data_IF_166019378173
#
_entry.id   IF_166019378173
#
_cell.length_a   1.000
_cell.length_b   1.000
_cell.length_c   1.000
_cell.angle_alpha   90.00
_cell.angle_beta   90.00
_cell.angle_gamma   90.00
#
_symmetry.space_group_name_H-M   'P 1'
#
loop_
_entity.id
_entity.type
_entity.pdbx_description
1 polymer ?
#
# COMPACT_ATOMS: atom_id res chain seq x y z
N UNK A 1 -16.40 -40.23 17.08
CA UNK A 1 -15.83 -39.16 16.49
C UNK A 1 -16.54 -37.77 17.36
N UNK A 2 -15.75 -37.41 17.96
CA UNK A 2 -15.84 -35.98 18.69
C UNK A 2 -16.46 -34.91 18.46
N UNK A 3 -17.37 -34.02 18.51
CA UNK A 3 -18.03 -33.28 17.98
C UNK A 3 -17.24 -32.46 18.11
N UNK A 4 -15.90 -31.78 17.04
CA UNK A 4 -15.47 -30.59 17.00
C UNK A 4 -16.37 -29.17 17.72
N UNK A 5 -16.47 -28.82 18.67
CA UNK A 5 -16.82 -27.69 19.11
C UNK A 5 -16.13 -26.37 18.23
N UNK A 6 -17.10 -25.97 18.01
CA UNK A 6 -16.73 -24.51 16.57
C UNK A 6 -17.14 -23.60 18.18
N UNK A 7 -16.08 -22.56 17.52
CA UNK A 7 -16.39 -21.51 18.47
C UNK A 7 -16.80 -20.03 17.50
N UNK A 8 -16.73 -18.84 17.90
CA UNK A 8 -17.36 -17.65 17.00
C UNK A 8 -15.96 -17.02 16.17
N UNK A 9 -16.25 -16.39 14.75
CA UNK A 9 -15.45 -16.12 14.29
C UNK A 9 -15.04 -14.60 14.55
N UNK A 10 -15.63 -14.18 15.66
CA UNK A 10 -15.38 -12.75 16.62
C UNK A 10 -14.41 -13.16 17.83
N UNK A 11 -13.61 -14.31 17.56
CA UNK A 11 -12.79 -14.78 18.57
C UNK A 11 -11.38 -15.21 17.80
N UNK A 12 -10.63 -14.34 18.11
CA UNK A 12 -9.02 -14.05 17.67
C UNK A 12 -8.75 -15.72 17.84
N UNK A 13 -8.83 -16.44 18.46
CA UNK A 13 -8.42 -18.27 18.67
C UNK A 13 -8.89 -19.01 18.42
N UNK A 14 -10.33 -18.70 18.21
CA UNK A 14 -11.45 -19.10 18.31
C UNK A 14 -11.48 -20.57 17.16
N UNK A 15 -12.23 -21.76 17.12
CA UNK A 15 -12.34 -22.89 16.13
C UNK A 15 -13.34 -22.63 14.98
N UNK A 16 -13.15 -22.21 14.20
CA UNK A 16 -14.54 -22.17 13.30
C UNK A 16 -14.10 -23.26 11.86
N UNK A 17 -14.94 -23.57 11.03
CA UNK A 17 -15.27 -24.59 9.95
C UNK A 17 -14.15 -24.05 8.94
N UNK A 18 -13.50 -24.74 7.93
CA UNK A 18 -12.59 -24.64 7.18
C UNK A 18 -13.32 -23.74 6.01
N UNK A 19 -14.49 -23.77 5.75
CA UNK A 19 -15.28 -23.60 4.73
C UNK A 19 -15.26 -21.89 4.79
N UNK A 20 -16.26 -21.64 6.40
CA UNK A 20 -16.70 -20.28 7.04
C UNK A 20 -15.00 -19.73 6.56
N UNK A 21 -14.48 -20.35 7.32
CA UNK A 21 -13.01 -19.47 7.77
C UNK A 21 -12.19 -19.16 5.76
N UNK A 22 -12.49 -20.11 4.98
CA UNK A 22 -11.65 -19.81 3.66
C UNK A 22 -12.46 -18.76 3.14
N UNK A 23 -13.90 -18.37 3.41
CA UNK A 23 -14.75 -17.26 2.77
C UNK A 23 -14.55 -16.33 3.61
N UNK A 24 -14.36 -16.31 4.72
CA UNK A 24 -13.90 -15.37 5.52
C UNK A 24 -12.53 -14.36 5.42
N UNK A 25 -11.27 -15.16 5.48
CA UNK A 25 -10.23 -14.85 4.98
C UNK A 25 -10.31 -14.26 3.43
N UNK A 26 -10.69 -14.88 2.49
CA UNK A 26 -10.79 -13.93 0.80
C UNK A 26 -11.75 -13.02 1.03
N UNK A 27 -12.95 -12.26 2.10
CA UNK A 27 -13.15 -10.86 1.96
C UNK A 27 -11.91 -10.10 2.75
N UNK A 28 -10.88 -10.58 3.37
CA UNK A 28 -9.94 -9.88 3.57
C UNK A 28 -9.29 -9.75 2.25
N UNK A 29 -8.86 -10.51 1.88
CA UNK A 29 -7.69 -10.39 0.92
C UNK A 29 -8.00 -9.85 -0.48
N UNK A 30 -9.15 -10.28 -0.22
CA UNK A 30 -9.76 -9.20 -1.92
C UNK A 30 -9.77 -7.76 -1.48
N UNK A 31 -10.20 -7.42 -0.18
CA UNK A 31 -10.36 -5.80 -0.25
C UNK A 31 -8.86 -4.96 -0.27
N UNK A 32 -7.66 -6.13 -0.12
CA UNK A 32 -6.14 -5.46 0.00
C UNK A 32 -5.29 -6.43 -1.71
N UNK A 33 -5.82 -6.96 -2.03
CA UNK A 33 -5.40 -7.15 -2.85
C UNK A 33 -4.81 -7.28 -4.23
N UNK A 34 -5.62 -5.74 -5.06
CA UNK A 34 -4.89 -4.47 -5.75
C UNK A 34 -4.22 -3.60 -4.82
N UNK A 35 -4.26 -3.33 -3.89
CA UNK A 35 -3.66 -2.57 -2.85
C UNK A 35 -2.37 -2.55 -2.69
N UNK A 36 -2.22 -4.15 -2.51
CA UNK A 36 -0.73 -4.57 -2.26
C UNK A 36 0.18 -4.50 -3.55
N UNK A 37 -0.40 -4.63 -4.84
CA UNK A 37 0.20 -4.92 -6.37
C UNK A 37 0.24 -3.29 -6.68
N UNK A 38 -0.14 -2.31 -6.43
CA UNK A 38 -0.17 -0.83 -7.26
C UNK A 38 0.84 -0.63 -6.76
N UNK A 39 1.73 -0.20 -5.80
CA UNK A 39 2.68 0.15 -5.37
C UNK A 39 4.32 -0.24 -6.11
N UNK A 40 3.90 -1.59 -6.81
CA UNK A 40 4.80 -2.40 -7.50
C UNK A 40 4.64 -2.01 -9.16
N UNK A 41 3.60 -1.34 -9.54
CA UNK A 41 2.90 -1.32 -10.84
C UNK A 41 3.55 0.39 -10.89
N UNK A 42 3.13 1.44 -10.07
CA UNK A 42 3.38 2.63 -9.89
C UNK A 42 4.98 2.32 -10.48
N UNK A 43 5.66 1.71 -9.16
CA UNK A 43 7.07 2.19 -9.26
C UNK A 43 8.11 1.67 -10.11
N UNK A 44 7.54 0.49 -10.30
CA UNK A 44 8.40 0.00 -11.96
C UNK A 44 8.14 0.77 -13.59
N UNK A 45 6.55 1.38 -13.18
CA UNK A 45 6.16 1.90 -14.39
C UNK A 45 7.30 3.38 -14.22
N UNK A 46 7.38 3.94 -13.25
CA UNK A 46 8.26 5.31 -12.47
C UNK A 46 9.77 5.14 -13.26
N UNK A 47 10.47 4.08 -13.10
CA UNK A 47 11.85 3.53 -13.45
C UNK A 47 12.12 3.14 -15.16
N UNK A 48 10.88 2.28 -15.03
CA UNK A 48 10.99 2.26 -16.54
C UNK A 48 10.83 2.91 -17.74
N UNK A 49 9.90 4.07 -17.33
CA UNK A 49 9.66 5.41 -17.82
C UNK A 49 11.11 6.19 -18.28
N UNK A 50 12.15 6.10 -17.41
CA UNK A 50 13.36 6.62 -17.80
C UNK A 50 14.18 5.91 -18.63
N UNK A 51 14.72 4.72 -18.29
CA UNK A 51 15.82 3.65 -18.97
C UNK A 51 14.68 2.23 -18.57
N UNK A 52 15.70 1.13 -18.79
CA UNK A 52 15.33 -0.19 -18.97
C UNK A 52 13.67 -0.62 -19.13
N UNK A 53 13.09 -0.38 -19.76
CA UNK A 53 11.96 -0.62 -19.81
C UNK A 53 11.61 -2.47 -20.50
N UNK A 54 12.13 -2.45 -21.09
CA UNK A 54 12.24 -3.94 -21.65
C UNK A 54 12.40 -4.42 -20.64
N UNK A 55 13.18 -4.52 -19.39
CA UNK A 55 13.64 -5.25 -18.75
C UNK A 55 12.62 -5.38 -17.64
N UNK A 56 11.85 -4.01 -17.33
CA UNK A 56 11.08 -3.61 -16.24
C UNK A 56 9.97 -5.08 -16.87
N UNK A 57 9.37 -4.92 -18.41
CA UNK A 57 8.69 -5.61 -19.44
C UNK A 57 8.65 -7.03 -18.76
N UNK A 58 9.94 -7.73 -18.91
CA UNK A 58 10.28 -8.90 -18.25
C UNK A 58 10.10 -9.53 -16.67
N UNK A 59 10.15 -8.70 -15.88
CA UNK A 59 10.60 -8.97 -14.81
C UNK A 59 9.12 -8.83 -13.72
N UNK A 60 8.40 -7.75 -14.55
CA UNK A 60 7.07 -6.94 -13.72
C UNK A 60 6.56 -7.76 -13.17
N UNK A 61 6.19 -9.45 -13.80
CA UNK A 61 5.53 -10.67 -13.45
C UNK A 61 5.78 -10.91 -11.97
N UNK A 62 7.23 -11.07 -12.03
CA UNK A 62 8.13 -12.15 -11.03
C UNK A 62 7.73 -11.03 -9.86
N UNK A 63 8.03 -10.06 -9.83
CA UNK A 63 7.66 -8.98 -9.04
C UNK A 63 6.42 -9.06 -8.37
N UNK A 64 5.44 -8.58 -9.20
CA UNK A 64 4.16 -9.33 -8.90
C UNK A 64 3.65 -10.76 -7.93
N UNK A 65 4.15 -11.54 -9.04
CA UNK A 65 4.39 -12.78 -8.34
C UNK A 65 5.09 -12.86 -6.43
N UNK A 66 6.24 -12.59 -6.46
CA UNK A 66 6.40 -11.65 -5.41
C UNK A 66 5.95 -11.10 -4.14
N UNK A 67 5.26 -9.98 -4.27
CA UNK A 67 4.41 -9.33 -3.93
C UNK A 67 3.14 -10.19 -2.74
N UNK A 68 2.58 -11.25 -4.23
CA UNK A 68 1.69 -11.73 -3.46
C UNK A 68 2.51 -12.82 -2.26
N UNK A 69 3.15 -13.36 -2.74
CA UNK A 69 3.87 -14.60 -1.67
C UNK A 69 4.27 -14.21 -0.84
N UNK A 70 4.96 -12.63 -0.16
CA UNK A 70 5.82 -11.97 0.41
C UNK A 70 4.59 -11.43 1.29
N UNK A 71 3.48 -10.48 0.94
CA UNK A 71 2.36 -10.38 1.98
C UNK A 71 1.67 -11.49 2.70
N UNK A 72 1.58 -12.74 1.86
CA UNK A 72 0.95 -13.72 2.40
C UNK A 72 1.90 -14.17 4.31
N UNK A 73 3.16 -14.76 3.58
CA UNK A 73 4.15 -15.10 4.48
C UNK A 73 3.98 -14.12 5.64
N UNK A 74 4.50 -12.54 5.55
CA UNK A 74 4.30 -11.49 6.36
C UNK A 74 3.17 -11.67 7.35
N UNK A 75 1.89 -11.57 6.54
CA UNK A 75 0.72 -11.52 7.18
C UNK A 75 0.76 -13.04 8.41
N UNK A 76 1.24 -14.25 7.86
CA UNK A 76 1.20 -15.33 8.71
C UNK A 76 1.94 -15.49 9.83
N UNK A 77 3.09 -14.74 9.57
CA UNK A 77 4.48 -14.48 10.89
C UNK A 77 3.43 -13.51 11.68
N UNK A 78 2.88 -12.38 11.20
CA UNK A 78 1.98 -11.18 11.86
C UNK A 78 1.05 -12.06 12.93
N UNK A 79 0.03 -12.94 12.14
CA UNK A 79 -0.92 -13.51 12.98
C UNK A 79 -0.51 -14.63 14.14
N UNK A 80 0.72 -15.49 13.84
CA UNK A 80 1.17 -16.48 13.97
C UNK A 80 2.65 -16.39 15.55
N UNK A 81 3.32 -15.37 15.33
CA UNK A 81 4.60 -14.64 15.99
C UNK A 81 5.68 -15.31 15.61
N UNK A 82 6.93 -15.53 15.47
CA UNK A 82 8.08 -16.21 15.25
C UNK A 82 9.04 -15.25 16.62
N UNK A 83 9.04 -15.77 17.62
CA UNK A 83 9.69 -14.85 18.83
C UNK A 83 9.47 -13.65 19.14
N UNK A 84 10.06 -13.01 18.80
CA UNK A 84 9.55 -11.35 19.26
C UNK A 84 8.97 -10.97 17.90
N UNK A 85 8.87 -11.86 16.73
CA UNK A 85 8.45 -11.46 15.48
C UNK A 85 7.06 -11.26 15.28
N UNK A 86 6.22 -10.64 15.01
CA UNK A 86 4.88 -10.32 14.73
C UNK A 86 3.93 -10.57 16.20
N UNK A 87 2.73 -9.66 15.88
CA UNK A 87 1.91 -9.00 17.16
C UNK A 87 1.14 -9.96 17.98
N UNK A 88 0.59 -10.85 16.66
CA UNK A 88 -0.35 -11.91 17.34
C UNK A 88 -1.47 -10.71 17.24
N UNK A 89 -1.96 -10.34 16.38
CA UNK A 89 -3.17 -9.09 16.04
C UNK A 89 -3.82 -9.45 14.48
N UNK A 90 -4.91 -9.58 14.62
CA UNK A 90 -5.90 -9.55 13.54
C UNK A 90 -5.43 -8.53 12.34
N UNK A 91 -4.12 -8.58 11.94
CA UNK A 91 -4.26 -7.37 10.87
C UNK A 91 -3.45 -8.09 9.76
N UNK A 92 -3.76 -7.72 8.40
CA UNK A 92 -3.36 -8.41 7.31
C UNK A 92 -2.08 -7.35 6.71
N UNK A 93 -1.11 -7.91 5.90
CA UNK A 93 0.24 -7.60 6.02
C UNK A 93 0.58 -7.08 4.06
N UNK A 94 0.57 -6.34 4.00
CA UNK A 94 1.26 -6.33 2.38
C UNK A 94 2.11 -5.15 1.62
N UNK A 95 2.07 -4.90 0.45
CA UNK A 95 2.88 -3.55 0.45
C UNK A 95 2.73 -2.56 0.56
N UNK A 96 3.63 -1.40 1.00
CA UNK A 96 3.23 0.09 1.18
C UNK A 96 2.73 0.97 0.03
N UNK A 97 2.21 1.38 0.52
CA UNK A 97 1.54 2.70 -0.41
C UNK A 97 2.21 4.09 -0.30
N UNK A 98 3.01 4.18 1.22
CA UNK A 98 3.31 5.01 1.86
C UNK A 98 4.65 5.53 1.10
N UNK A 99 5.27 4.42 0.93
CA UNK A 99 6.52 4.73 0.00
C UNK A 99 6.72 4.95 -1.53
N UNK A 100 5.87 5.42 -2.01
CA UNK A 100 5.59 5.79 -3.71
C UNK A 100 6.56 7.23 -3.57
N UNK A 101 5.78 8.03 -2.86
CA UNK A 101 6.54 9.27 -3.57
C UNK A 101 7.44 9.70 -2.77
N UNK A 102 8.21 8.86 -1.72
CA UNK A 102 9.75 8.85 -1.72
C UNK A 102 10.72 8.11 -2.62
N UNK A 103 9.74 7.02 -3.32
CA UNK A 103 10.44 5.88 -4.20
C UNK A 103 10.54 6.41 -5.77
N UNK A 104 9.85 7.59 -5.92
CA UNK A 104 9.36 7.98 -7.10
C UNK A 104 10.49 9.04 -6.84
N UNK A 105 10.68 9.79 -6.08
CA UNK A 105 11.86 10.69 -5.86
C UNK A 105 13.51 10.11 -5.97
N UNK A 106 13.66 8.57 -5.34
CA UNK A 106 14.77 8.17 -5.48
C UNK A 106 14.90 7.61 -7.04
N UNK A 107 14.02 7.18 -7.45
CA UNK A 107 14.11 6.71 -8.62
C UNK A 107 14.63 8.13 -9.91
N UNK A 108 13.92 8.94 -9.31
CA UNK A 108 14.54 10.48 -10.54
C UNK A 108 15.71 10.45 -10.36
N UNK A 109 16.58 10.90 -8.73
CA UNK A 109 17.30 11.16 -7.94
C UNK A 109 18.84 9.84 -8.87
N UNK A 110 18.40 8.74 -8.78
CA UNK A 110 19.32 8.14 -9.66
C UNK A 110 19.18 7.54 -11.15
N UNK A 111 18.60 8.57 -11.53
CA UNK A 111 18.41 8.38 -12.94
C UNK A 111 17.49 7.45 -13.98
N UNK A 112 16.64 6.61 -12.43
CA UNK A 112 15.79 5.70 -12.91
C UNK A 112 16.40 4.51 -13.33
N UNK A 113 15.45 3.45 -14.14
CA UNK A 113 16.02 2.04 -14.71
C UNK A 113 16.18 0.85 -13.60
N UNK A 114 17.06 -0.07 -13.92
CA UNK A 114 17.55 -1.40 -12.76
C UNK A 114 18.12 -0.17 -11.94
N UNK A 115 19.13 0.47 -11.83
CA UNK A 115 20.19 1.10 -11.05
C UNK A 115 18.98 1.95 -9.75
N UNK A 116 18.00 2.52 -10.90
CA UNK A 116 17.07 2.95 -9.42
C UNK A 116 16.36 2.33 -8.81
N UNK A 117 15.70 1.36 -9.15
CA UNK A 117 15.16 0.02 -8.45
C UNK A 117 15.95 -0.62 -7.63
N UNK A 118 17.19 -0.63 -8.07
CA UNK A 118 18.21 -1.47 -7.16
C UNK A 118 18.72 -1.07 -5.90
N UNK A 119 18.48 0.53 -6.29
CA UNK A 119 18.59 1.67 -4.92
C UNK A 119 17.21 1.80 -4.27
N UNK A 120 16.32 1.74 -4.58
CA UNK A 120 15.40 1.56 -3.99
C UNK A 120 15.18 0.00 -3.25
N UNK A 121 16.08 -1.21 -3.51
CA UNK A 121 15.88 -2.36 -2.61
C UNK A 121 16.91 -1.99 -1.32
N UNK A 122 18.03 -1.28 -1.95
CA UNK A 122 18.73 -1.66 -0.71
C UNK A 122 18.73 -0.57 0.36
N UNK A 123 17.93 0.94 -0.32
CA UNK A 123 17.74 1.42 0.81
C UNK A 123 16.61 0.65 1.50
N UNK A 124 15.55 -0.02 1.12
CA UNK A 124 14.53 -0.57 1.76
C UNK A 124 15.14 -2.02 2.51
N UNK A 125 15.86 -2.64 2.40
CA UNK A 125 16.58 -3.46 3.28
C UNK A 125 17.50 -2.78 4.46
N UNK A 126 17.91 -1.65 4.54
CA UNK A 126 18.85 -1.30 5.35
C UNK A 126 17.05 -0.59 6.64
N UNK A 127 16.49 -0.01 5.48
CA UNK A 127 15.70 1.02 6.46
C UNK A 127 14.40 0.06 6.93
N UNK A 128 14.04 -1.33 6.41
CA UNK A 128 13.74 -2.34 7.27
C UNK A 128 14.28 -2.99 8.80
N UNK A 129 15.63 -3.08 8.21
CA UNK A 129 16.54 -3.32 9.84
C UNK A 129 16.21 -2.27 10.60
N UNK A 130 16.57 -1.02 10.15
CA UNK A 130 16.06 0.28 11.30
C UNK A 130 14.75 -0.14 11.42
N UNK A 131 13.65 -0.19 10.96
CA UNK A 131 12.47 -0.30 11.67
C UNK A 131 12.18 -1.51 12.66
N UNK A 132 13.34 -2.45 12.30
CA UNK A 132 13.07 -3.49 13.44
C UNK A 132 13.74 -3.41 14.27
N UNK A 133 14.67 -2.16 14.51
CA UNK A 133 15.28 -1.60 15.49
C UNK A 133 14.77 -0.91 16.15
N UNK A 134 13.77 -0.24 15.79
CA UNK A 134 12.66 0.64 16.32
C UNK A 134 11.68 -0.03 16.55
N UNK A 135 10.86 -1.04 16.43
CA UNK A 135 10.62 -2.17 17.26
C UNK A 135 10.63 -2.56 18.51
N UNK A 136 11.89 -2.72 18.40
CA UNK A 136 12.68 -3.38 20.01
C UNK A 136 12.48 -1.86 21.17
N UNK A 137 12.38 -0.75 20.30
CA UNK A 137 12.78 0.69 21.17
C UNK A 137 11.40 1.01 21.18
N UNK A 138 10.11 0.21 20.80
CA UNK A 138 9.04 1.25 20.15
C UNK A 138 8.18 1.03 22.34
N UNK A 139 8.24 0.66 23.16
CA UNK A 139 7.96 1.14 24.27
C UNK A 139 8.24 2.98 24.95
N UNK A 140 9.51 3.12 24.88
CA UNK A 140 9.66 4.40 25.35
C UNK A 140 9.16 5.55 24.13
N UNK A 141 9.33 4.94 22.99
CA UNK A 141 8.87 5.78 21.74
C UNK A 141 7.23 6.04 21.67
N UNK A 142 6.63 5.05 22.23
CA UNK A 142 5.60 5.26 21.95
C UNK A 142 4.12 6.51 22.32
N UNK A 143 5.01 6.86 23.68
CA UNK A 143 4.68 8.69 24.24
C UNK A 143 4.41 9.72 22.52
N UNK A 144 5.08 9.59 21.53
CA UNK A 144 5.53 10.07 20.94
C UNK A 144 4.55 10.18 19.97
N UNK A 145 3.73 9.35 19.85
CA UNK A 145 2.83 8.72 18.93
C UNK A 145 1.16 8.60 19.33
N UNK A 146 1.16 9.55 19.83
CA UNK A 146 -0.50 9.53 20.32
C UNK A 146 -1.46 9.67 18.78
N UNK A 147 -3.14 9.10 19.16
CA UNK A 147 -4.11 8.91 17.78
C UNK A 147 -4.20 10.20 16.69
N UNK A 148 -3.99 11.13 17.57
CA UNK A 148 -3.60 12.75 16.89
C UNK A 148 -2.54 12.71 15.48
N UNK A 149 -1.20 12.19 16.67
CA UNK A 149 -0.09 12.09 15.70
C UNK A 149 -0.02 10.98 14.64
N UNK A 150 -0.39 9.55 15.10
CA UNK A 150 -0.67 8.70 14.31
C UNK A 150 -1.88 9.01 12.99
N UNK A 151 -3.12 9.76 13.39
CA UNK A 151 -3.79 10.00 12.44
C UNK A 151 -3.07 11.21 11.24
N UNK A 152 -2.92 11.81 11.80
CA UNK A 152 -2.19 12.91 10.87
C UNK A 152 -1.51 12.38 9.95
N UNK A 153 -0.22 11.76 10.42
CA UNK A 153 0.61 10.52 9.49
C UNK A 153 -0.12 10.19 8.56
N UNK A 154 -0.90 9.19 8.96
CA UNK A 154 -1.72 8.56 7.80
C UNK A 154 -2.80 9.33 6.91
N UNK A 155 -3.39 9.92 7.73
CA UNK A 155 -4.14 10.99 6.88
C UNK A 155 -3.32 11.91 5.89
N UNK A 156 -2.33 12.39 6.24
CA UNK A 156 -1.28 13.23 4.83
C UNK A 156 -0.66 11.69 3.81
N UNK A 157 -0.60 10.50 4.41
CA UNK A 157 -0.26 9.35 3.36
C UNK A 157 -1.54 9.26 1.98
N UNK A 158 -2.56 9.19 2.57
CA UNK A 158 -3.87 9.20 1.63
C UNK A 158 -3.84 10.21 0.61
N UNK A 159 -3.89 11.76 1.46
CA UNK A 159 -3.66 13.24 0.58
C UNK A 159 -2.48 12.90 -0.15
N UNK A 160 -1.71 12.86 -0.28
CA UNK A 160 -0.57 12.74 -1.04
C UNK A 160 -0.55 11.39 -2.08
N UNK A 161 -1.21 10.46 -1.80
CA UNK A 161 -1.19 8.88 -2.93
C UNK A 161 -2.70 9.87 -3.74
N UNK A 162 -3.52 10.56 -3.07
CA UNK A 162 -4.64 11.00 -4.04
C UNK A 162 -4.27 11.56 -5.32
N UNK A 163 -3.09 12.48 -5.96
CA UNK A 163 -2.77 12.97 -6.81
C UNK A 163 -2.36 11.48 -8.02
N UNK A 164 -1.43 10.44 -6.97
CA UNK A 164 -0.88 9.56 -7.97
C UNK A 164 -1.97 8.67 -8.59
N UNK A 165 -3.46 8.68 -7.67
CA UNK A 165 -4.68 7.73 -8.04
C UNK A 165 -5.54 8.50 -9.44
N UNK A 166 -5.40 9.61 -9.32
CA UNK A 166 -5.87 11.27 -10.29
C UNK A 166 -5.20 10.82 -11.41
N UNK A 167 -3.58 10.85 -11.41
CA UNK A 167 -2.73 10.76 -12.27
C UNK A 167 -2.56 9.10 -13.26
N UNK A 168 -3.23 7.95 -12.44
CA UNK A 168 -3.39 7.03 -13.28
C UNK A 168 -4.75 6.67 -13.98
N UNK A 169 -5.63 7.41 -12.79
CA UNK A 169 -6.91 8.03 -13.78
C UNK A 169 -7.23 8.36 -14.94
N UNK A 170 -5.60 9.13 -15.35
CA UNK A 170 -6.25 9.77 -16.69
C UNK A 170 -5.27 9.04 -17.63
N UNK A 171 -4.76 7.45 -17.29
CA UNK A 171 -4.36 6.69 -18.08
C UNK A 171 -2.21 6.61 -17.88
N UNK A 172 -2.03 7.52 -16.68
CA UNK A 172 -0.87 7.67 -16.18
C UNK A 172 0.28 8.65 -16.88
N UNK A 173 0.85 9.41 -16.27
CA UNK A 173 1.28 10.80 -16.24
C UNK A 173 2.47 10.45 -17.90
N UNK A 174 3.18 9.06 -17.91
CA UNK A 174 3.98 9.09 -18.80
C UNK A 174 3.42 8.37 -20.31
N UNK A 175 2.12 8.13 -20.21
CA UNK A 175 1.71 7.84 -21.40
C UNK A 175 0.73 8.73 -22.70
N UNK A 176 1.18 8.46 -23.72
CA UNK A 176 0.85 9.31 -24.49
C UNK A 176 -0.07 9.66 -24.86
N UNK A 177 -1.18 9.11 -24.48
CA UNK A 177 -2.36 9.40 -24.47
C UNK A 177 -3.17 9.74 -23.27
N UNK A 178 -2.09 10.50 -22.15
CA UNK A 178 -2.41 11.20 -20.88
C UNK A 178 -3.34 11.76 -20.92
N UNK A 179 -4.63 11.55 -20.28
CA UNK A 179 -5.85 12.71 -19.95
C UNK A 179 -6.84 12.57 -21.16
N UNK A 180 -6.47 11.43 -22.21
CA UNK A 180 -7.95 11.12 -22.89
C UNK A 180 -9.18 10.63 -22.63
N UNK A 181 -10.32 11.30 -23.29
CA UNK A 181 -11.22 11.15 -22.99
C UNK A 181 -11.65 9.95 -22.77
N UNK A 182 -11.36 8.69 -23.42
CA UNK A 182 -11.53 7.22 -23.33
C UNK A 182 -10.71 6.55 -22.01
N UNK A 183 -9.34 7.69 -21.62
CA UNK A 183 -8.90 6.78 -19.96
C UNK A 183 -9.92 7.64 -19.40
N UNK A 184 -10.04 8.64 -19.18
CA UNK A 184 -11.24 8.91 -18.36
C UNK A 184 -12.50 8.41 -17.98
N UNK A 185 -12.77 8.71 -19.03
CA UNK A 185 -13.80 7.28 -18.83
C UNK A 185 -14.11 5.80 -18.60
N UNK A 186 -13.24 5.05 -18.44
CA UNK A 186 -12.54 3.74 -18.17
C UNK A 186 -12.50 4.30 -16.75
N UNK A 187 -12.10 4.82 -16.15
CA UNK A 187 -11.43 5.21 -14.74
C UNK A 187 -12.76 5.74 -13.85
N UNK A 188 -13.61 7.12 -14.65
CA UNK A 188 -15.10 7.42 -14.16
C UNK A 188 -16.12 5.51 -13.96
N UNK A 189 -16.22 4.89 -14.92
CA UNK A 189 -16.55 3.25 -15.08
C UNK A 189 -15.81 2.45 -14.25
N UNK A 190 -15.35 2.00 -13.69
CA UNK A 190 -14.59 1.43 -13.04
C UNK A 190 -14.71 2.03 -11.32
N UNK A 191 -15.01 3.60 -11.16
CA UNK A 191 -14.97 4.00 -9.57
C UNK A 191 -16.33 4.08 -10.12
N UNK A 192 -17.57 4.27 -10.87
CA UNK A 192 -19.10 3.84 -10.41
C UNK A 192 -19.44 2.72 -9.90
N UNK A 193 -18.65 1.77 -11.00
CA UNK A 193 -18.93 0.22 -10.75
C UNK A 193 -18.07 0.16 -8.84
N UNK A 194 -17.26 0.53 -8.45
CA UNK A 194 -17.03 0.13 -7.19
C UNK A 194 -18.20 0.87 -6.20
N UNK A 195 -18.80 2.38 -6.82
CA UNK A 195 -19.34 2.96 -6.09
C UNK A 195 -20.61 2.27 -5.55
N UNK A 196 -21.39 1.47 -7.00
CA UNK A 196 -22.40 0.98 -6.55
C UNK A 196 -22.36 -0.72 -6.46
N UNK A 197 -21.74 -1.26 -6.21
CA UNK A 197 -21.41 -2.64 -5.07
C UNK A 197 -21.04 -2.26 -3.91
N UNK A 198 -19.72 -1.21 -3.77
CA UNK A 198 -20.03 -1.34 -1.91
C UNK A 198 -21.05 -0.60 -1.39
N UNK A 199 -22.25 -0.07 -2.31
CA UNK A 199 -23.27 0.97 -1.38
C UNK A 199 -24.84 0.09 -1.42
N UNK A 200 -24.53 -0.92 -2.84
CA UNK A 200 -25.61 -1.88 -3.65
C UNK A 200 -25.93 -2.97 -2.96
N UNK A 201 -24.39 -3.49 -2.50
CA UNK A 201 -24.66 -4.91 -2.06
C UNK A 201 -24.30 -5.02 -0.62
N UNK A 202 -24.19 -6.39 -0.20
CA UNK A 202 -23.86 -6.39 1.16
C UNK A 202 -23.06 -7.70 1.50
N UNK A 203 -22.32 -8.06 2.18
CA UNK A 203 -21.33 -8.77 2.82
C UNK A 203 -19.74 -9.11 2.27
N UNK A 204 -19.52 -10.41 1.16
CA UNK A 204 -18.77 -10.88 0.07
C UNK A 204 -18.28 -9.89 -0.80
N UNK A 205 -19.52 -9.44 -1.51
CA UNK A 205 -19.93 -8.60 -2.60
C UNK A 205 -19.19 -7.10 -2.20
N UNK A 206 -20.06 -6.53 -1.39
CA UNK A 206 -19.68 -5.44 -1.12
C UNK A 206 -17.87 -4.83 -0.78
N UNK A 207 -17.53 -6.03 -0.40
CA UNK A 207 -16.48 -6.04 0.23
C UNK A 207 -15.12 -6.47 -0.93
N UNK A 208 -15.99 -6.85 -1.90
CA UNK A 208 -14.95 -7.39 -3.23
C UNK A 208 -15.08 -6.13 -3.89
N UNK A 209 -15.85 -5.14 -3.85
CA UNK A 209 -16.66 -4.08 -5.03
C UNK A 209 -15.42 -3.28 -5.39
N UNK A 210 -13.74 -3.40 -5.46
CA UNK A 210 -12.68 -2.37 -6.23
C UNK A 210 -12.34 -4.10 -6.47
N UNK A 211 -11.95 -5.03 -6.58
CA UNK A 211 -11.85 -6.02 -7.70
C UNK A 211 -13.04 -6.42 -8.43
N UNK A 212 -14.67 -6.08 -8.82
CA UNK A 212 -15.22 -6.19 -8.79
C UNK A 212 -15.15 -5.34 -9.92
N UNK A 213 -14.99 -4.11 -9.38
CA UNK A 213 -14.88 -2.78 -10.66
C UNK A 213 -13.48 -2.94 -11.45
N UNK A 214 -12.47 -3.75 -11.00
CA UNK A 214 -11.58 -3.41 -12.01
C UNK A 214 -11.83 -4.89 -13.04
N UNK A 215 -12.56 -5.73 -12.32
CA UNK A 215 -12.59 -6.92 -13.72
C UNK A 215 -13.76 -6.12 -14.69
N UNK A 216 -14.55 -5.45 -14.37
CA UNK A 216 -15.53 -4.78 -15.27
C UNK A 216 -14.71 -3.69 -16.15
N UNK A 217 -13.83 -3.26 -15.32
CA UNK A 217 -12.56 -2.81 -16.16
C UNK A 217 -12.24 -3.03 -17.42
N UNK A 218 -11.53 -4.24 -16.91
CA UNK A 218 -11.22 -5.40 -17.95
C UNK A 218 -11.71 -5.21 -19.21
N UNK A 219 -13.42 -6.00 -18.80
CA UNK A 219 -14.42 -6.38 -19.67
C UNK A 219 -14.78 -5.03 -20.56
N UNK A 220 -14.62 -3.91 -20.05
CA UNK A 220 -15.01 -2.55 -20.84
C UNK A 220 -13.29 -2.57 -21.68
N UNK A 221 -12.27 -2.83 -21.76
CA UNK A 221 -11.11 -2.56 -22.24
C UNK A 221 -11.02 -3.93 -23.50
N UNK A 222 -11.76 -4.91 -22.96
CA UNK A 222 -11.70 -6.17 -23.72
C UNK A 222 -12.60 -5.98 -25.21
N UNK A 223 -13.69 -4.96 -24.77
CA UNK A 223 -14.64 -4.78 -25.53
C UNK A 223 -14.63 -3.34 -26.55
N UNK A 224 -13.58 -2.51 -25.79
CA UNK A 224 -13.72 -0.71 -26.43
C UNK A 224 -13.26 -1.60 -28.01
N UNK A 225 -12.26 -1.96 -28.70
CA UNK A 225 -11.61 -2.36 -29.45
C UNK A 225 -12.33 -2.31 -30.50
N UNK A 226 -13.48 -3.02 -30.35
CA UNK A 226 -15.18 -2.90 -31.60
C UNK A 226 -15.51 -2.20 -31.93
N UNK A 227 -15.17 -0.93 -30.99
CA UNK A 227 -15.99 0.32 -31.27
C UNK A 227 -15.05 1.48 -31.94
N UNK A 228 -14.10 1.00 -31.26
CA UNK A 228 -12.70 2.65 -30.87
C UNK A 228 -11.35 2.34 -31.42
N UNK A 229 -10.80 2.77 -32.21
CA UNK A 229 -9.56 2.80 -32.87
C UNK A 229 -8.40 2.84 -31.76
N UNK A 230 -7.88 1.51 -31.50
CA UNK A 230 -6.64 1.16 -30.80
C UNK A 230 -5.34 1.81 -30.75
N UNK A 231 -5.57 2.81 -31.70
CA UNK A 231 -4.35 3.58 -32.15
C UNK A 231 -4.51 4.97 -31.94
N UNK A 232 -3.41 5.49 -31.70
CA UNK A 232 -3.54 7.56 -31.62
C UNK A 232 -2.57 7.63 -32.49
N UNK A 233 -2.62 9.00 -32.58
CA UNK A 233 -1.47 9.53 -32.89
C UNK A 233 -0.53 11.01 -32.37
N UNK A 234 0.44 11.09 -32.04
CA UNK A 234 0.96 11.96 -31.31
C UNK A 234 1.18 12.72 -32.08
N UNK A 235 1.38 14.04 -31.35
CA UNK A 235 1.42 15.56 -32.02
C UNK A 235 2.88 15.48 -33.06
N UNK A 236 3.69 14.68 -32.96
CA UNK A 236 4.93 14.57 -33.84
C UNK A 236 4.55 13.29 -35.15
N UNK A 237 3.30 13.09 -35.06
CA UNK A 237 2.75 12.51 -35.99
C UNK A 237 3.01 11.09 -36.08
N UNK A 238 3.72 10.45 -34.65
CA UNK A 238 4.08 8.88 -34.60
C UNK A 238 2.82 8.66 -34.43
N UNK A 239 2.17 7.48 -34.50
CA UNK A 239 1.24 6.08 -34.35
C UNK A 239 1.71 5.82 -32.95
N UNK A 240 1.11 5.43 -32.34
CA UNK A 240 0.77 5.18 -30.57
C UNK A 240 -0.17 3.71 -30.13
N UNK A 241 -0.02 2.47 -29.95
CA UNK A 241 -0.84 2.15 -29.03
C UNK A 241 -1.35 2.26 -27.56
N UNK A 242 -2.89 2.98 -27.68
CA UNK A 242 -3.46 3.56 -26.57
C UNK A 242 -3.36 2.90 -25.22
N UNK A 243 -3.00 3.77 -24.05
CA UNK A 243 -2.40 2.95 -23.08
C UNK A 243 -3.42 2.44 -22.39
N UNK A 244 -4.96 2.20 -22.64
CA UNK A 244 -6.15 1.01 -22.07
C UNK A 244 -6.21 0.07 -23.25
N UNK A 245 -5.00 -0.29 -24.01
CA UNK A 245 -5.26 -1.64 -24.81
C UNK A 245 -4.84 -2.62 -24.27
N UNK A 246 -5.13 -3.85 -24.20
CA UNK A 246 -4.65 -4.66 -23.13
C UNK A 246 -3.73 -5.74 -24.15
N UNK A 247 -2.53 -5.80 -23.08
CA UNK A 247 -1.58 -7.26 -24.13
C UNK A 247 -1.64 -8.44 -23.78
N UNK A 248 -2.21 -9.04 -24.34
CA UNK A 248 -2.70 -9.96 -24.12
C UNK A 248 -1.65 -11.42 -24.24
N UNK A 249 -0.42 -11.18 -24.92
CA UNK A 249 0.43 -11.77 -25.09
C UNK A 249 1.51 -12.03 -23.82
N UNK A 250 1.93 -11.15 -23.14
CA UNK A 250 2.03 -11.40 -21.92
C UNK A 250 1.93 -11.95 -20.91
N UNK A 251 0.33 -12.63 -20.77
CA UNK A 251 -0.60 -13.79 -20.38
C UNK A 251 0.03 -14.71 -21.09
N UNK A 252 -0.75 -15.00 -21.93
CA UNK A 252 0.08 -16.08 -22.81
C UNK A 252 1.39 -16.96 -22.57
N UNK A 253 2.31 -16.22 -22.83
CA UNK A 253 3.50 -16.63 -22.18
C UNK A 253 4.05 -16.33 -21.09
N UNK A 254 3.24 -16.23 -20.15
CA UNK A 254 3.22 -16.76 -18.49
C UNK A 254 3.05 -18.27 -18.84
N UNK A 255 4.21 -18.68 -17.52
CA UNK A 255 3.58 -20.01 -17.41
C UNK A 255 2.70 -19.94 -15.76
N UNK A 256 2.02 -21.27 -15.78
CA UNK A 256 0.98 -21.39 -15.45
C UNK A 256 1.90 -21.84 -13.43
N UNK A 257 3.14 -22.24 -13.40
CA UNK A 257 3.77 -21.99 -11.81
C UNK A 257 4.92 -21.89 -12.00
N UNK A 258 5.75 -20.79 -11.16
CA UNK A 258 7.08 -20.75 -11.17
C UNK A 258 7.19 -20.88 -9.37
N UNK A 259 8.41 -20.47 -9.29
CA UNK A 259 9.15 -20.18 -7.43
C UNK A 259 9.19 -18.67 -7.75
N UNK A 260 8.65 -18.30 -6.45
CA UNK A 260 9.56 -16.83 -6.24
C UNK A 260 11.17 -16.51 -7.00
N UNK A 261 11.42 -15.17 -7.28
CA UNK A 261 12.60 -14.90 -7.75
C UNK A 261 13.63 -14.15 -6.77
N UNK A 262 14.54 -14.95 -5.91
CA UNK A 262 15.56 -14.25 -5.08
C UNK A 262 16.09 -13.21 -6.12
N UNK A 263 16.47 -11.53 -5.58
CA UNK A 263 16.94 -10.72 -6.44
C UNK A 263 16.90 -10.37 -7.81
N UNK A 264 15.65 -9.82 -8.01
CA UNK A 264 14.99 -9.75 -9.52
C UNK A 264 16.07 -9.05 -10.04
N UNK A 265 16.60 -8.16 -9.19
CA UNK A 265 17.08 -6.12 -9.02
C UNK A 265 17.87 -6.56 -7.99
N UNK A 266 19.64 -6.70 -8.42
CA UNK A 266 20.39 -6.47 -7.40
C UNK A 266 20.53 -5.29 -6.66
N UNK A 267 20.40 -5.16 -5.22
CA UNK A 267 20.37 -4.05 -4.49
C UNK A 267 21.34 -3.71 -4.38
N UNK A 268 21.10 -1.88 -4.69
CA UNK A 268 22.28 -0.93 -4.42
C UNK A 268 22.23 -0.26 -3.71
N UNK A 269 23.24 -0.13 -2.87
CA UNK A 269 23.47 0.43 -1.42
C UNK A 269 23.72 2.04 -1.50
N UNK A 270 23.09 3.12 -1.79
CA UNK A 270 23.10 4.61 -1.97
C UNK A 270 22.84 5.44 -1.04
N UNK A 271 23.51 6.35 0.00
CA UNK A 271 23.58 7.18 0.56
C UNK A 271 22.20 8.05 0.51
N UNK A 272 22.02 8.69 -0.90
CA UNK A 272 21.18 9.29 -1.89
C UNK A 272 20.02 8.08 -1.49
N UNK A 273 19.76 7.43 -1.74
CA UNK A 273 18.40 6.30 -1.65
C UNK A 273 17.97 6.00 -0.17
N UNK A 274 19.17 5.75 0.56
CA UNK A 274 18.67 5.33 2.09
C UNK A 274 17.96 6.67 3.25
N UNK A 275 18.83 7.90 3.37
CA UNK A 275 18.49 8.68 4.37
C UNK A 275 16.75 8.80 4.12
N UNK A 276 16.61 9.37 2.74
CA UNK A 276 14.96 9.56 3.00
C UNK A 276 13.87 8.36 3.16
N UNK A 277 14.24 7.40 3.32
CA UNK A 277 13.89 6.15 3.20
C UNK A 277 13.94 5.74 4.55
N UNK A 278 15.49 5.28 5.24
CA UNK A 278 15.14 5.29 6.29
C UNK A 278 13.72 6.57 7.14
N UNK A 279 13.82 7.78 6.58
CA UNK A 279 12.73 8.51 7.21
C UNK A 279 11.07 8.04 7.29
N UNK A 280 10.88 7.39 6.21
CA UNK A 280 10.04 7.22 5.87
C UNK A 280 9.23 5.77 6.55
N UNK A 281 10.42 5.25 7.22
CA UNK A 281 10.25 4.13 7.40
C UNK A 281 9.83 4.02 9.46
N UNK A 282 10.50 5.37 9.62
CA UNK A 282 9.73 5.87 11.00
C UNK A 282 8.16 6.04 10.82
N UNK A 283 8.06 6.79 9.76
CA UNK A 283 6.82 7.27 9.58
C UNK A 283 5.71 5.76 9.09
N UNK A 284 6.17 4.85 8.71
CA UNK A 284 4.95 3.94 8.71
C UNK A 284 5.31 2.72 9.75
N UNK A 285 5.99 2.78 11.22
CA UNK A 285 6.13 2.36 11.54
C UNK A 285 5.53 2.94 13.21
N UNK A 286 5.14 4.00 12.90
CA UNK A 286 3.84 4.77 13.10
C UNK A 286 2.47 4.57 12.67
N UNK A 287 2.32 4.43 11.08
CA UNK A 287 1.72 3.74 10.44
C UNK A 287 1.23 2.73 11.24
N UNK A 288 1.81 1.51 11.13
CA UNK A 288 1.51 0.29 11.92
C UNK A 288 1.18 0.38 13.51
N UNK A 289 1.68 1.21 14.36
CA UNK A 289 1.37 1.18 15.79
C UNK A 289 -0.33 1.87 15.18
N UNK A 290 -0.55 3.00 14.73
CA UNK A 290 -2.24 3.51 14.38
C UNK A 290 -3.01 1.89 14.09
N UNK A 291 -2.66 1.07 13.12
CA UNK A 291 -3.49 0.36 12.64
C UNK A 291 -3.67 -0.64 13.66
N UNK A 292 -2.51 -1.12 13.96
CA UNK A 292 -2.75 -2.09 14.90
C UNK A 292 -3.72 -1.91 16.12
N UNK A 293 -3.48 -0.46 16.76
CA UNK A 293 -4.63 -0.25 18.01
C UNK A 293 -5.46 0.17 17.28
N UNK A 294 -5.91 0.42 15.99
CA UNK A 294 -7.15 0.42 15.50
C UNK A 294 -7.97 -0.96 15.10
N UNK A 295 -6.68 -2.09 15.21
CA UNK A 295 -7.09 -3.49 14.71
C UNK A 295 -8.35 -3.45 15.82
N UNK A 296 -7.03 -3.69 17.16
CA UNK A 296 -7.37 -3.93 18.67
C UNK A 296 -8.51 -3.58 19.61
N UNK A 297 -8.77 -2.22 19.26
CA UNK A 297 -10.27 -1.22 19.90
C UNK A 297 -10.88 -1.84 19.00
N UNK A 298 -10.85 -1.35 17.25
CA UNK A 298 -12.15 -1.65 16.76
C UNK A 298 -12.72 -2.71 16.47
N UNK A 299 -12.04 -4.23 16.53
CA UNK A 299 -12.03 -5.27 16.36
C UNK A 299 -12.69 -6.20 17.49
N UNK A 300 -11.09 -5.81 18.83
CA UNK A 300 -11.34 -6.92 19.74
C UNK A 300 -11.37 -6.10 21.05
N UNK A 301 -12.11 -4.84 20.86
CA UNK A 301 -12.67 -4.46 21.86
C UNK A 301 -11.47 -3.93 23.62
N UNK A 302 -10.22 -4.20 23.07
CA UNK A 302 -9.33 -3.56 23.72
C UNK A 302 -8.01 -2.73 23.08
N UNK A 303 -7.07 -2.37 23.65
CA UNK A 303 -5.75 -1.99 23.49
C UNK A 303 -5.10 -2.63 23.41
N UNK A 304 -4.57 -2.35 22.53
CA UNK A 304 -3.24 -3.07 22.23
C UNK A 304 -1.93 -2.79 23.46
N UNK A 305 -1.26 -4.58 23.21
CA UNK A 305 -0.72 -4.65 24.32
C UNK A 305 0.83 -3.82 24.24
N UNK A 306 1.98 -3.52 24.40
CA UNK A 306 3.40 -3.05 24.20
C UNK A 306 3.88 -3.99 23.31
N UNK A 307 3.43 -5.45 23.66
CA UNK A 307 4.33 -6.48 23.55
C UNK A 307 3.80 -6.70 21.67
N UNK A 308 2.46 -6.58 21.38
CA UNK A 308 1.60 -6.54 20.23
C UNK A 308 2.11 -5.69 18.98
N UNK A 309 2.25 -3.98 20.16
CA UNK A 309 2.65 -2.77 19.03
C UNK A 309 4.39 -3.10 18.68
N UNK A 310 5.09 -3.32 19.23
CA UNK A 310 6.34 -3.87 19.51
C UNK A 310 6.79 -4.77 18.56
N UNK A 311 5.95 -6.51 18.26
CA UNK A 311 6.02 -7.20 17.95
C UNK A 311 5.60 -7.05 15.76
N UNK A 312 4.51 -6.39 15.77
CA UNK A 312 3.81 -5.61 14.74
C UNK A 312 4.95 -5.03 14.17
N UNK A 313 5.74 -4.41 14.64
CA UNK A 313 6.64 -2.81 13.87
C UNK A 313 7.85 -3.94 13.56
N UNK A 314 8.27 -4.86 14.47
CA UNK A 314 9.37 -5.80 14.10
C UNK A 314 9.09 -6.46 12.92
N UNK A 315 7.85 -7.06 12.75
CA UNK A 315 7.32 -7.81 11.78
C UNK A 315 7.62 -7.45 10.50
N UNK A 316 7.12 -5.52 10.41
CA UNK A 316 6.86 -5.11 9.44
C UNK A 316 8.34 -4.39 9.07
N UNK A 317 9.24 -4.36 9.82
CA UNK A 317 10.64 -3.82 9.55
C UNK A 317 10.99 -5.56 8.93
N UNK A 318 11.65 -6.78 9.40
CA UNK A 318 11.99 -7.47 8.89
C UNK A 318 11.40 -8.28 7.86
N UNK A 319 10.17 -8.26 7.25
CA UNK A 319 9.09 -8.53 6.40
C UNK A 319 9.41 -7.27 4.86
N UNK A 320 9.86 -6.28 5.45
CA UNK A 320 9.93 -5.20 4.29
C UNK A 320 11.29 -5.51 4.12
N UNK A 321 12.33 -5.99 4.71
CA UNK A 321 13.81 -6.50 4.44
C UNK A 321 13.92 -7.76 3.66
N UNK A 322 13.15 -8.50 3.92
CA UNK A 322 12.73 -9.63 3.15
C UNK A 322 11.95 -9.49 2.09
N UNK A 323 11.03 -8.48 1.85
CA UNK A 323 10.37 -8.40 0.54
C UNK A 323 11.54 -7.62 -0.28
N UNK A 324 12.21 -6.79 -0.27
CA UNK A 324 13.48 -6.10 -0.91
C UNK A 324 14.23 -6.63 -1.82
N UNK A 325 14.85 -8.56 -0.53
CA UNK A 325 15.31 -9.21 -1.07
C UNK A 325 14.75 -10.04 -2.58
N UNK A 326 13.60 -10.23 -2.17
CA UNK A 326 12.71 -10.29 -3.35
C UNK A 326 12.12 -9.52 -4.69
N UNK A 327 12.64 -7.98 -4.86
CA UNK A 327 12.33 -7.15 -5.56
C UNK A 327 11.32 -6.73 -4.99
N UNK A 328 10.16 -6.49 -3.95
CA UNK A 328 9.52 -5.79 -4.02
C UNK A 328 9.47 -5.38 -2.97
N UNK A 329 8.55 -3.96 -2.53
CA UNK A 329 8.87 -2.84 -1.85
C UNK A 329 8.46 -3.08 -0.31
N UNK A 330 8.56 -2.43 0.34
CA UNK A 330 8.46 -2.59 1.82
C UNK A 330 7.27 -2.95 2.33
N UNK A 331 6.79 -3.67 3.04
CA UNK A 331 5.69 -4.56 3.79
C UNK A 331 5.27 -3.27 4.44
N UNK A 332 3.53 -2.88 5.04
CA UNK A 332 3.38 -2.88 6.24
C UNK A 332 1.74 -3.04 6.61
N UNK A 333 1.17 -3.38 7.24
CA UNK A 333 0.05 -2.98 7.52
C UNK A 333 -0.94 -2.50 6.84
N UNK A 334 -2.33 -2.94 6.62
CA UNK A 334 -3.19 -2.22 5.42
C UNK A 334 -4.16 -2.05 6.36
N UNK A 335 -3.83 -0.49 6.31
CA UNK A 335 -4.97 0.13 6.92
C UNK A 335 -6.59 -0.01 6.24
N UNK A 336 -7.40 -0.19 4.99
CA UNK A 336 -7.95 -0.45 4.24
C UNK A 336 -8.84 -1.96 5.45
N UNK A 337 -7.86 -2.68 5.77
CA UNK A 337 -8.22 -3.79 6.44
C UNK A 337 -8.70 -3.70 8.00
N UNK A 338 -8.05 -2.65 8.44
CA UNK A 338 -8.40 -1.92 10.20
C UNK A 338 -9.80 -1.63 9.87
N UNK A 339 -10.54 -0.47 9.00
CA UNK A 339 -11.53 -0.81 8.37
C UNK A 339 -13.04 -1.70 8.53
N UNK A 340 -12.52 -3.14 7.69
CA UNK A 340 -13.39 -4.15 7.23
C UNK A 340 -13.78 -4.49 8.71
N UNK A 341 -11.89 -4.86 9.66
CA UNK A 341 -12.54 -5.67 10.90
C UNK A 341 -12.99 -4.95 11.88
N UNK A 342 -12.74 -3.36 11.84
CA UNK A 342 -14.16 -2.88 12.59
C UNK A 342 -15.02 -2.92 12.45
N UNK A 343 -15.81 -3.05 11.19
CA UNK A 343 -16.87 -3.08 10.69
C UNK A 343 -17.72 -4.41 11.17
N UNK A 344 -17.14 -5.48 10.78
CA UNK A 344 -17.32 -6.56 10.80
C UNK A 344 -16.95 -7.92 12.00
N UNK A 345 -16.08 -6.85 12.49
CA UNK A 345 -15.36 -7.70 13.49
C UNK A 345 -14.74 -9.43 13.39
N UNK A 346 -14.71 -9.33 12.51
CA UNK A 346 -14.30 -10.62 12.67
C UNK A 346 -12.86 -10.72 12.41
N UNK A 347 -12.06 -10.83 13.72
CA UNK A 347 -10.70 -11.15 13.94
C UNK A 347 -10.24 -12.58 14.16
N UNK A 348 -10.91 -13.49 13.75
CA UNK A 348 -10.64 -14.74 13.53
C UNK A 348 -9.29 -14.99 12.67
N UNK A 349 -8.28 -15.50 14.01
CA UNK A 349 -6.51 -15.94 13.44
C UNK A 349 -6.76 -16.87 12.24
N UNK A 350 -7.62 -18.12 12.16
CA UNK A 350 -7.58 -18.89 11.17
C UNK A 350 -8.37 -18.33 10.07
N UNK A 351 -9.01 -17.90 9.96
CA UNK A 351 -9.76 -17.50 9.09
C UNK A 351 -9.22 -16.05 8.19
N UNK A 352 -7.89 -15.29 8.66
CA UNK A 352 -7.40 -14.86 8.16
C UNK A 352 -5.75 -15.12 7.48
N UNK A 353 -5.60 -16.85 8.20
CA UNK A 353 -4.76 -17.25 7.85
C UNK A 353 -5.03 -17.65 6.74
N UNK A 354 -6.05 -18.34 6.54
CA UNK A 354 -6.86 -18.99 4.67
C UNK A 354 -6.47 -17.69 4.16
N UNK A 355 -6.97 -16.57 4.30
CA UNK A 355 -6.82 -15.79 3.45
C UNK A 355 -4.96 -15.44 3.29
N UNK A 356 -3.87 -15.00 4.43
CA UNK A 356 -2.75 -15.37 3.49
C UNK A 356 -1.85 -16.18 2.98
N UNK A 357 -2.75 -17.57 3.24
CA UNK A 357 -2.24 -18.65 2.18
C UNK A 357 -2.63 -18.56 1.01
N UNK A 358 -4.02 -18.21 1.11
CA UNK A 358 -4.29 -17.48 -0.90
C UNK A 358 -3.48 -16.87 -1.50
N UNK A 359 -3.19 -15.78 -1.32
CA UNK A 359 -2.30 -14.91 -0.67
C UNK A 359 -0.66 -15.76 -1.94
N UNK A 360 -0.22 -16.54 -1.32
CA UNK A 360 0.88 -17.36 -1.23
C UNK A 360 0.56 -18.08 -2.49
N UNK A 361 -0.73 -18.90 -2.72
CA UNK A 361 -0.79 -19.61 -3.57
C UNK A 361 -1.02 -18.69 -4.78
N UNK A 362 -1.63 -17.72 -4.94
CA UNK A 362 -1.74 -16.77 -5.80
C UNK A 362 -0.12 -16.53 -6.55
N UNK A 363 0.84 -16.18 -5.03
CA UNK A 363 2.30 -15.80 -5.61
C UNK A 363 2.96 -17.17 -6.12
N UNK A 364 2.39 -18.38 -6.37
CA UNK A 364 3.14 -19.07 -6.98
C UNK A 364 2.65 -18.72 -8.67
N UNK A 365 1.25 -18.63 -9.31
CA UNK A 365 0.97 -18.85 -10.45
C UNK A 365 1.12 -17.36 -11.33
N UNK A 366 2.48 -17.32 -11.99
CA UNK A 366 2.75 -16.50 -12.56
C UNK A 366 1.58 -15.53 -14.03
N UNK A 367 0.68 -16.34 -14.36
CA UNK A 367 -0.13 -16.06 -15.23
C UNK A 367 -1.51 -15.06 -14.46
N UNK A 368 -1.81 -15.19 -13.31
CA UNK A 368 -2.21 -13.95 -12.48
C UNK A 368 -1.35 -12.72 -11.80
N UNK A 369 -0.28 -12.97 -11.95
CA UNK A 369 0.45 -11.79 -11.67
C UNK A 369 0.64 -11.34 -13.23
N UNK A 370 0.85 -11.75 -14.36
CA UNK A 370 0.95 -11.36 -15.52
C UNK A 370 -0.73 -10.52 -16.17
N UNK A 371 -2.01 -11.42 -15.55
CA UNK A 371 -2.92 -10.47 -15.62
C UNK A 371 -3.01 -9.30 -15.32
N UNK A 372 -2.52 -9.01 -14.18
CA UNK A 372 -2.54 -7.64 -12.94
C UNK A 372 -1.45 -6.66 -13.87
N UNK A 373 -0.10 -7.55 -14.61
CA UNK A 373 0.67 -6.91 -15.07
C UNK A 373 0.17 -5.91 -16.23
N UNK A 374 -0.44 -6.57 -16.83
CA UNK A 374 -1.52 -5.42 -17.85
C UNK A 374 -2.63 -4.97 -17.76
N UNK A 375 -3.11 -4.44 -16.77
CA UNK A 375 -4.08 -3.26 -16.52
C UNK A 375 -3.70 -2.24 -16.65
N UNK A 376 -4.79 -1.51 -17.47
CA UNK A 376 -4.64 -0.08 -18.20
C UNK A 376 -4.54 0.47 -16.84
N UNK A 377 -3.58 1.63 -16.79
CA UNK A 377 -3.69 2.28 -15.73
C UNK A 377 -4.59 3.28 -15.32
N UNK A 378 -5.81 3.86 -16.34
CA UNK A 378 -6.97 3.96 -16.19
C UNK A 378 -7.62 3.28 -14.78
N UNK A 379 -7.80 2.28 -15.52
CA UNK A 379 -8.28 0.93 -14.33
C UNK A 379 -8.09 0.88 -13.39
N UNK A 380 -7.00 0.83 -12.93
CA UNK A 380 -6.31 0.80 -11.75
C UNK A 380 -6.79 2.50 -10.87
N UNK A 381 -6.20 3.35 -11.99
CA UNK A 381 -6.72 4.28 -11.33
C UNK A 381 -8.28 5.33 -10.91
N UNK A 382 -8.86 4.24 -11.04
CA UNK A 382 -10.78 4.44 -10.58
C UNK A 382 -10.37 3.26 -9.41
N UNK A 383 -9.47 2.62 -9.30
CA UNK A 383 -10.12 1.72 -8.22
C UNK A 383 -8.79 2.79 -7.13
N UNK A 384 -7.44 2.73 -7.51
CA UNK A 384 -6.58 3.27 -6.74
C UNK A 384 -7.11 4.93 -5.92
N UNK A 385 -8.22 5.84 -6.71
CA UNK A 385 -8.76 7.14 -6.01
C UNK A 385 -9.96 6.50 -4.97
N UNK A 386 -10.11 5.40 -4.94
CA UNK A 386 -11.16 4.74 -3.96
C UNK A 386 -10.07 4.21 -2.65
N UNK A 387 -9.11 3.32 -3.14
CA UNK A 387 -8.25 3.01 -1.95
C UNK A 387 -7.71 4.19 -1.44
N UNK A 388 -7.12 5.21 -1.78
CA UNK A 388 -6.46 6.29 -1.46
C UNK A 388 -7.40 7.41 -0.69
N UNK A 389 -8.06 7.30 -1.19
CA UNK A 389 -9.33 8.11 -0.20
C UNK A 389 -9.92 6.78 0.92
N UNK A 390 -9.74 6.00 1.11
CA UNK A 390 -9.96 5.07 2.40
C UNK A 390 -9.05 4.99 3.12
N UNK A 391 -7.78 5.81 3.20
CA UNK A 391 -6.72 5.70 4.09
C UNK A 391 -6.72 7.07 4.63
N UNK A 392 -7.04 8.13 3.90
CA UNK A 392 -7.52 9.59 4.43
C UNK A 392 -8.37 9.00 5.23
N UNK A 393 -9.57 8.75 5.09
CA UNK A 393 -10.55 8.18 6.15
C UNK A 393 -10.26 7.56 7.17
N UNK A 394 -9.56 6.58 7.42
CA UNK A 394 -8.72 5.69 8.18
C UNK A 394 -7.85 6.72 9.23
N UNK A 395 -7.05 8.11 8.70
CA UNK A 395 -6.41 8.94 9.39
C UNK A 395 -7.52 9.67 10.04
N UNK A 396 -8.50 10.29 9.87
CA UNK A 396 -9.43 11.09 9.91
C UNK A 396 -10.02 10.32 11.52
N UNK A 397 -10.66 9.07 11.33
CA UNK A 397 -11.09 8.23 12.77
C UNK A 397 -9.74 8.36 13.35
N UNK A 398 -8.95 7.97 13.28
CA UNK A 398 -7.66 8.06 14.05
C UNK A 398 -7.66 9.40 14.97
N UNK A 399 -7.09 10.11 13.78
CA UNK A 399 -7.73 11.58 14.92
C UNK A 399 -8.88 12.01 15.71
N UNK A 400 -9.94 11.74 14.89
CA UNK A 400 -11.02 11.85 16.20
C UNK A 400 -11.78 10.67 16.88
N UNK A 401 -10.92 9.86 16.93
CA UNK A 401 -10.84 8.78 18.24
C UNK A 401 -11.10 9.25 19.73
N UNK A 402 -9.93 10.74 19.71
CA UNK A 402 -10.44 11.42 21.04
C UNK A 402 -11.02 12.79 20.72
N UNK A 403 -11.68 13.63 21.43
CA UNK A 403 -12.03 14.69 21.53
C UNK A 403 -10.95 16.02 20.82
N UNK A 404 -11.49 16.25 19.52
CA UNK A 404 -10.83 17.43 19.33
C UNK A 404 -11.01 18.68 20.29
N UNK A 405 -9.43 19.05 20.69
CA UNK A 405 -8.98 19.87 21.81
C UNK A 405 -8.02 21.31 20.77
N UNK A 406 -8.22 22.40 21.58
CA UNK A 406 -7.48 23.76 20.71
C UNK A 406 -6.31 23.27 20.37
N UNK A 407 -5.23 22.15 21.12
CA UNK A 407 -3.97 21.61 20.89
C UNK A 407 -4.06 20.49 19.78
N UNK A 408 -5.00 19.60 19.55
CA UNK A 408 -4.72 18.16 18.88
C UNK A 408 -5.21 18.95 17.59
N UNK A 409 -5.92 20.19 17.38
CA UNK A 409 -6.74 20.78 15.70
C UNK A 409 -4.98 21.69 15.80
N UNK A 410 -4.58 22.01 16.19
CA UNK A 410 -3.28 22.99 16.04
C UNK A 410 -2.20 22.00 15.16
N UNK A 411 -2.04 20.99 15.90
CA UNK A 411 -1.00 19.84 15.19
C UNK A 411 -1.50 19.45 14.10
N UNK A 412 -2.92 18.98 13.88
CA UNK A 412 -2.92 18.61 12.56
C UNK A 412 -3.67 19.32 11.76
N UNK A 413 -3.92 20.72 11.76
CA UNK A 413 -4.12 21.89 10.66
C UNK A 413 -2.60 22.72 10.37
N UNK A 414 -1.58 22.82 11.13
CA UNK A 414 -0.35 22.91 11.07
C UNK A 414 0.81 21.80 10.37
N UNK A 415 0.08 20.67 10.80
CA UNK A 415 1.34 19.35 10.22
C UNK A 415 0.72 19.39 8.93
N UNK A 416 -0.70 19.33 8.68
CA UNK A 416 -1.28 18.94 7.41
C UNK A 416 -1.03 20.52 5.94
N UNK A 417 -0.66 21.54 6.72
CA UNK A 417 -0.56 22.98 6.01
C UNK A 417 0.95 22.75 5.32
N UNK A 418 1.67 22.21 6.47
CA UNK A 418 3.03 22.59 5.94
C UNK A 418 3.60 21.74 5.33
N UNK A 419 3.19 20.04 5.48
CA UNK A 419 2.95 18.78 4.92
C UNK A 419 2.42 18.64 3.46
N UNK A 420 1.44 19.00 3.27
CA UNK A 420 1.10 18.89 1.72
C UNK A 420 1.41 20.31 1.16
N UNK A 421 1.04 21.36 2.01
CA UNK A 421 1.50 22.47 1.31
C UNK A 421 2.92 22.54 0.61
N UNK A 422 3.99 21.65 1.04
CA UNK A 422 5.98 21.52 0.61
C UNK A 422 5.45 20.75 0.14
N UNK A 423 4.74 19.69 -0.27
CA UNK A 423 4.79 18.74 -0.93
C UNK A 423 3.87 18.88 -2.38
N UNK A 424 3.08 20.14 -2.53
CA UNK A 424 2.45 20.38 -3.18
C UNK A 424 3.18 21.56 -4.17
N UNK A 425 4.32 22.64 -3.41
CA UNK A 425 4.94 23.40 -3.95
C UNK A 425 6.65 22.90 -3.44
N UNK A 426 7.00 21.92 -3.85
CA UNK A 426 8.81 21.63 -3.95
C UNK A 426 9.77 22.67 -4.68
N UNK A 427 9.09 23.53 -5.40
CA UNK A 427 9.96 24.68 -5.27
C UNK A 427 10.28 25.70 -4.33
N UNK A 428 10.04 25.62 -3.16
CA UNK A 428 10.77 26.54 -2.22
C UNK A 428 11.74 25.81 -1.63
N UNK A 429 12.03 24.75 -1.30
CA UNK A 429 12.87 23.84 -0.79
C UNK A 429 14.28 24.22 -1.80
N UNK A 430 14.10 24.61 -2.87
CA UNK A 430 15.30 24.33 -4.06
C UNK A 430 16.63 25.12 -3.14
N UNK A 431 16.34 26.25 -2.74
CA UNK A 431 18.06 26.59 -1.68
C UNK A 431 18.62 25.48 -0.75
N UNK A 432 17.77 24.78 -0.26
CA UNK A 432 18.06 23.91 1.00
C UNK A 432 19.07 22.71 0.47
N UNK A 433 20.21 22.28 1.15
CA UNK A 433 20.60 21.08 0.66
C UNK A 433 20.04 19.69 0.30
N UNK A 434 20.32 19.23 -0.62
CA UNK A 434 19.43 18.70 -1.17
C UNK A 434 19.14 17.06 -0.96
N UNK A 435 20.03 16.91 0.70
CA UNK A 435 19.48 16.07 1.42
C UNK A 435 17.70 16.19 1.62
N UNK A 436 17.58 17.68 2.18
CA UNK A 436 16.65 18.29 2.42
C UNK A 436 15.70 18.48 1.14
N UNK A 437 15.94 18.71 0.54
CA UNK A 437 14.48 19.05 -1.11
C UNK A 437 14.37 17.00 -1.65
N UNK A 438 14.96 16.06 -1.18
CA UNK A 438 14.93 14.75 -1.62
C UNK A 438 13.63 14.47 -0.48
N UNK A 439 13.99 14.41 0.99
CA UNK A 439 13.11 13.86 1.66
C UNK A 439 12.06 14.45 2.13
N UNK A 440 11.81 15.92 1.81
CA UNK A 440 10.65 16.89 2.10
C UNK A 440 9.58 17.31 1.00
N UNK A 441 10.53 17.40 -0.46
CA UNK A 441 9.93 18.17 -1.44
C UNK A 441 9.06 16.93 -2.62
N UNK A 442 8.99 15.76 -2.36
CA UNK A 442 8.20 15.31 -3.39
C UNK A 442 6.87 14.33 -2.46
N UNK A 443 7.19 14.82 -0.73
CA UNK A 443 6.09 13.79 -0.41
C UNK A 443 5.89 14.83 0.79
N UNK A 444 4.64 15.33 0.77
CA UNK A 444 4.28 15.78 1.74
C UNK A 444 4.07 15.05 3.41
N UNK A 445 4.19 13.60 2.72
CA UNK A 445 4.60 12.91 4.17
C UNK A 445 5.26 13.29 5.29
N UNK A 446 6.56 13.51 4.96
CA UNK A 446 7.73 13.10 5.88
C UNK A 446 7.38 14.94 6.31
N UNK A 447 7.73 15.95 5.93
CA UNK A 447 7.27 16.77 6.82
C UNK A 447 5.89 17.16 7.73
N UNK A 448 4.91 16.68 7.24
CA UNK A 448 3.65 16.52 7.92
C UNK A 448 3.88 15.48 9.08
N UNK A 449 4.80 14.62 9.03
CA UNK A 449 5.20 13.58 10.31
C UNK A 449 5.85 14.32 11.33
N UNK A 450 7.21 15.26 10.85
CA UNK A 450 7.76 15.41 11.65
C UNK A 450 7.03 16.95 12.32
N UNK A 451 6.84 17.59 11.64
CA UNK A 451 5.73 19.02 12.39
C UNK A 451 4.76 17.97 13.29
N UNK A 452 3.88 17.08 13.40
CA UNK A 452 3.12 16.44 13.86
C UNK A 452 3.69 16.29 15.56
N UNK A 453 4.90 15.49 15.34
CA UNK A 453 5.46 14.91 16.13
C UNK A 453 6.34 15.82 17.17
N UNK A 454 6.93 17.08 16.53
CA UNK A 454 7.65 18.05 16.93
C UNK A 454 6.42 19.00 18.00
N UNK A 455 5.56 19.33 17.12
CA UNK A 455 3.98 20.14 17.89
C UNK A 455 3.51 19.34 19.32
N UNK A 456 3.45 17.56 18.85
CA UNK A 456 3.09 17.10 19.94
C UNK A 456 4.20 17.12 21.30
N UNK A 457 5.73 17.47 21.11
CA UNK A 457 6.27 17.54 22.02
C UNK A 457 6.63 18.75 23.05
N UNK A 458 6.63 20.04 21.73
CA UNK A 458 6.42 21.10 22.29
C UNK A 458 4.93 22.19 22.88
N UNK A 459 3.79 21.28 22.11
CA UNK A 459 2.79 21.91 22.64
C UNK A 459 2.74 21.70 24.31
N UNK A 460 2.13 22.27 24.90
CA UNK A 460 1.45 22.18 26.13
C UNK A 460 0.57 21.19 26.43
N UNK A 461 0.35 20.27 27.11
CA UNK A 461 -0.66 19.25 27.66
C UNK A 461 -1.67 19.65 28.05
N UNK A 462 -2.76 19.75 27.72
CA UNK A 462 -3.98 20.46 28.32
C UNK A 462 -3.73 20.20 29.45
N UNK A 463 -4.69 20.74 30.77
CA UNK A 463 -4.76 20.10 31.60
C UNK A 463 -6.55 19.52 31.83
N UNK A 464 -6.51 18.28 31.91
CA UNK A 464 -7.56 17.36 31.98
C UNK A 464 -8.39 17.70 33.41
#
# INVERSE_FOLDING_TARGET
MEKKEYTSPYDFEGKIPLKQAVILGLQHVLAMFVGNLTPVLIITGACAAMHDADVFAAIQVSLLQNAMLIAGVVTLVQLFSIGPIGGKVPIIMGTSSGFIGVFQSVAHVMDGGVLGYGAIMGASIIGGLFETVLGFLLKPLRRFFPSVVTGTVVLSIGLSLIGVGVASFGGGSSAKDYGSVENLLIGLFVLVVILAFKHGTKGMLSNSAVLIGIICGYVLCMILPLFISTTGVASDGTEFVKSWVLNWDKVAQAKWFALPKLMPVKPVFDLRAILPVLIMFIVTAVETVGDISGVMEGGMSREATDQELSGGVICDGIGSSIAALFGVLPNTSFSQNVGLVTMTKIVNRFALACGAIFLIICGLFPKLAALVSIMPQSVLGGAAVIMFSSIVMSGIQLITKEPLTARSMTIVSVALGLGYGIGANSAILMQLPQAIQMICGESGIVPAAFVAIILNILLPKEKQ
#
